data_IF_293633290119
#
_entry.id   IF_293633290119
#
_cell.length_a   1.000
_cell.length_b   1.000
_cell.length_c   1.000
_cell.angle_alpha   90.00
_cell.angle_beta   90.00
_cell.angle_gamma   90.00
#
_symmetry.space_group_name_H-M   'P 1'
#
loop_
_entity.id
_entity.type
_entity.pdbx_description
1 polymer ?
#
# COMPACT_ATOMS: atom_id res chain seq x y z
N UNK A 1 -8.97 -5.87 13.44
CA UNK A 1 -8.46 -5.95 12.04
C UNK A 1 -8.15 -4.48 11.09
N UNK A 2 -7.50 -3.70 11.96
CA UNK A 2 -7.87 -2.32 11.34
C UNK A 2 -5.91 -1.45 11.32
N UNK A 3 -4.93 -2.31 11.36
CA UNK A 3 -3.92 -2.27 11.26
C UNK A 3 -3.11 -2.72 9.92
N UNK A 4 -4.19 -3.28 8.94
CA UNK A 4 -2.33 -3.49 7.88
C UNK A 4 -2.62 -2.13 6.81
N UNK A 5 -3.68 -1.81 6.30
CA UNK A 5 -3.69 -0.42 5.52
C UNK A 5 -2.57 0.94 5.69
N UNK A 6 -2.81 1.24 7.22
CA UNK A 6 -2.11 2.68 7.64
C UNK A 6 -0.73 1.93 7.78
N UNK A 7 -0.22 0.68 8.40
CA UNK A 7 0.94 0.22 8.64
C UNK A 7 1.57 -0.04 6.99
N UNK A 8 1.16 -0.38 6.06
CA UNK A 8 1.54 -0.34 4.67
C UNK A 8 1.98 0.97 4.08
N UNK A 9 1.16 1.88 4.19
CA UNK A 9 1.48 3.23 3.30
C UNK A 9 2.87 3.64 4.71
N UNK A 10 3.24 3.68 5.58
CA UNK A 10 3.88 4.07 6.52
C UNK A 10 4.80 3.55 6.60
N UNK A 11 4.98 2.18 6.86
CA UNK A 11 6.03 1.58 6.55
C UNK A 11 7.16 1.56 5.39
N UNK A 12 6.53 1.73 4.11
CA UNK A 12 6.70 2.26 2.46
C UNK A 12 7.45 3.65 2.75
N UNK A 13 6.38 4.84 3.48
CA UNK A 13 7.07 5.96 3.67
C UNK A 13 8.13 6.32 4.42
N UNK A 14 8.20 5.64 4.84
CA UNK A 14 9.74 4.99 6.12
C UNK A 14 10.98 4.47 5.66
N UNK A 15 10.70 3.76 4.52
CA UNK A 15 11.99 3.39 3.76
C UNK A 15 12.45 3.89 2.44
N UNK A 16 11.48 4.95 2.13
CA UNK A 16 11.91 5.86 1.27
C UNK A 16 13.31 7.14 1.29
N UNK A 17 12.93 7.05 3.13
CA UNK A 17 14.13 8.37 3.81
C UNK A 17 14.89 7.43 4.51
N UNK A 18 16.32 7.08 4.53
CA UNK A 18 17.27 6.64 6.16
C UNK A 18 16.91 7.03 6.92
N UNK A 19 15.72 6.56 7.84
CA UNK A 19 15.41 6.83 9.26
C UNK A 19 14.08 6.04 9.52
N UNK A 20 15.36 4.42 9.72
CA UNK A 20 14.68 3.27 10.55
C UNK A 20 14.57 4.05 11.94
N UNK A 21 13.82 4.63 12.53
CA UNK A 21 13.49 5.35 13.94
C UNK A 21 12.05 5.61 14.53
N UNK A 22 12.00 4.27 15.18
CA UNK A 22 11.08 4.00 16.76
C UNK A 22 9.68 5.85 16.61
N UNK A 23 9.99 6.23 16.03
CA UNK A 23 8.97 7.38 16.38
C UNK A 23 7.54 6.54 15.85
N UNK A 24 6.84 6.73 17.17
CA UNK A 24 5.46 6.21 16.91
C UNK A 24 4.41 6.87 15.84
N UNK A 25 4.39 6.33 14.67
CA UNK A 25 4.74 6.87 13.24
C UNK A 25 3.12 8.00 13.47
N UNK A 26 3.28 9.24 13.55
CA UNK A 26 2.82 10.22 13.76
C UNK A 26 1.23 9.94 13.61
N UNK A 27 1.23 10.03 12.00
CA UNK A 27 -0.29 9.86 11.07
C UNK A 27 -1.09 8.10 11.47
N UNK A 28 -0.36 7.70 12.22
CA UNK A 28 -0.51 6.06 12.55
C UNK A 28 -0.06 5.15 14.51
N UNK A 29 -0.88 5.58 15.09
CA UNK A 29 -0.39 5.52 16.18
C UNK A 29 -0.26 3.70 16.59
N UNK A 30 -1.28 3.47 15.63
CA UNK A 30 -1.37 2.17 16.09
C UNK A 30 -0.53 0.68 15.24
N UNK A 31 0.10 2.02 14.16
CA UNK A 31 0.68 0.79 12.99
C UNK A 31 1.57 0.08 13.95
N UNK A 32 2.26 -1.29 13.00
CA UNK A 32 3.28 -2.06 13.33
C UNK A 32 4.32 -2.03 12.19
N UNK A 33 5.47 -1.83 12.79
CA UNK A 33 6.43 -2.16 11.61
C UNK A 33 6.68 -3.38 10.88
N UNK A 34 6.97 -3.62 9.51
CA UNK A 34 7.06 -5.16 9.23
C UNK A 34 8.21 -5.88 9.40
N UNK A 35 7.88 -7.15 9.51
CA UNK A 35 9.52 -8.26 9.94
C UNK A 35 10.46 -7.11 9.08
N UNK A 36 11.51 -7.08 9.23
CA UNK A 36 12.75 -6.76 8.57
C UNK A 36 12.54 -7.73 7.18
N UNK A 37 13.13 -6.95 5.71
CA UNK A 37 13.23 -8.04 4.81
C UNK A 37 11.85 -8.23 4.21
N UNK A 38 10.25 -8.17 4.33
CA UNK A 38 8.89 -8.23 4.52
C UNK A 38 9.48 -7.90 3.02
N UNK A 39 9.05 -6.23 3.23
CA UNK A 39 9.33 -5.56 1.90
C UNK A 39 10.95 -5.55 0.76
N UNK A 40 10.84 -5.94 -0.35
CA UNK A 40 11.45 -6.64 -0.76
C UNK A 40 12.21 -5.67 -1.77
N UNK A 41 11.24 -4.61 -2.48
CA UNK A 41 11.46 -3.84 -3.52
C UNK A 41 10.62 -2.61 -3.20
N UNK A 42 10.22 -1.49 -3.73
CA UNK A 42 9.52 -0.63 -3.69
C UNK A 42 9.75 0.68 -4.87
N UNK A 43 8.83 1.05 -5.69
CA UNK A 43 8.55 1.75 -6.71
C UNK A 43 7.87 2.92 -6.05
N UNK A 44 8.26 4.41 -6.38
CA UNK A 44 7.74 5.25 -5.87
C UNK A 44 7.35 6.08 -6.53
N UNK A 45 5.77 6.34 -7.36
CA UNK A 45 5.60 6.98 -8.67
C UNK A 45 4.47 8.42 -7.74
N UNK A 46 4.27 9.57 -8.55
CA UNK A 46 3.12 10.45 -7.97
C UNK A 46 2.97 10.82 -9.88
N UNK A 47 1.75 10.91 -9.98
CA UNK A 47 0.92 11.33 -11.35
C UNK A 47 -0.58 12.65 -10.76
N UNK A 48 -1.16 12.54 -11.96
CA UNK A 48 -2.45 13.88 -11.88
C UNK A 48 -1.93 14.60 -11.98
N UNK A 49 -3.17 16.00 -12.21
CA UNK A 49 -3.05 17.13 -12.94
C UNK A 49 -3.47 18.04 -11.73
N UNK A 50 -2.89 19.29 -11.15
CA UNK A 50 -3.17 20.33 -10.94
C UNK A 50 -2.67 20.17 -9.45
N UNK A 51 -3.65 20.47 -8.34
CA UNK A 51 -3.99 20.34 -6.58
C UNK A 51 -4.20 18.38 -6.44
N UNK A 52 -4.48 18.23 -7.47
CA UNK A 52 -4.89 16.74 -7.38
C UNK A 52 -4.04 15.61 -7.54
N UNK A 53 -2.43 15.86 -7.01
CA UNK A 53 -1.38 14.65 -6.88
C UNK A 53 -2.04 13.52 -6.41
N UNK A 54 -2.00 11.90 -7.42
CA UNK A 54 -2.04 11.06 -6.20
C UNK A 54 -0.41 10.55 -6.06
N UNK A 55 -0.25 9.66 -4.63
CA UNK A 55 1.19 8.91 -4.59
C UNK A 55 0.96 7.56 -4.79
N UNK A 56 2.17 6.87 -5.10
CA UNK A 56 1.54 5.87 -5.48
C UNK A 56 3.24 4.62 -4.75
N UNK A 57 3.06 3.49 -4.29
CA UNK A 57 3.99 2.56 -4.27
C UNK A 57 3.52 0.95 -4.69
N UNK A 58 4.41 1.08 -5.81
CA UNK A 58 4.35 -0.70 -5.92
C UNK A 58 5.52 -1.21 -5.99
N UNK A 59 6.10 -2.91 -5.58
CA UNK A 59 7.01 -3.21 -5.07
C UNK A 59 6.36 -4.76 -4.92
N UNK A 60 7.62 -5.72 -4.53
CA UNK A 60 7.93 -7.30 -3.91
C UNK A 60 7.80 -7.13 -2.57
N UNK A 61 7.24 -8.72 -2.01
CA UNK A 61 7.51 -8.77 -1.23
C UNK A 61 7.92 -10.08 -0.47
N UNK A 62 8.43 -10.71 0.57
CA UNK A 62 9.08 -11.74 1.24
C UNK A 62 7.80 -12.45 1.82
N UNK A 63 6.93 -13.02 1.00
CA UNK A 63 5.17 -13.52 1.77
C UNK A 63 6.08 -14.71 3.00
N UNK A 64 6.77 -15.49 2.55
CA UNK A 64 7.25 -16.45 4.10
C UNK A 64 8.04 -15.69 5.11
N UNK A 65 8.27 -14.47 4.98
CA UNK A 65 8.19 -14.08 6.49
C UNK A 65 7.16 -13.85 7.78
N UNK A 66 6.01 -13.61 7.14
CA UNK A 66 4.45 -14.08 7.84
C UNK A 66 4.14 -14.98 7.33
N UNK A 67 4.74 -16.03 6.69
CA UNK A 67 3.83 -17.54 6.23
C UNK A 67 2.77 -17.44 5.79
N UNK A 68 2.46 -16.37 4.62
CA UNK A 68 2.03 -15.83 3.66
C UNK A 68 1.67 -16.92 2.85
N UNK A 69 0.15 -17.21 2.32
CA UNK A 69 -0.22 -18.65 1.34
C UNK A 69 0.08 -17.94 0.30
N UNK A 70 0.48 -19.16 -0.31
CA UNK A 70 1.09 -18.74 -2.40
C UNK A 70 -0.62 -18.88 -3.10
N UNK A 71 -1.11 -19.46 -2.22
CA UNK A 71 -2.85 -19.51 -3.11
C UNK A 71 -3.68 -18.03 -2.64
N UNK A 72 -2.96 -17.16 -1.67
CA UNK A 72 -3.52 -15.77 -1.07
C UNK A 72 -3.56 -14.92 -2.76
N UNK A 73 -4.66 -14.53 -3.31
CA UNK A 73 -4.50 -13.54 -4.36
C UNK A 73 -4.89 -12.18 -3.43
N UNK A 74 -4.97 -11.98 -2.21
CA UNK A 74 -4.98 -10.71 -1.68
C UNK A 74 -6.57 -10.43 -1.58
N UNK A 75 -6.99 -9.35 -1.62
CA UNK A 75 -8.27 -8.54 -1.43
C UNK A 75 -7.87 -7.39 -1.18
N UNK A 76 -8.24 -6.15 -1.89
CA UNK A 76 -8.37 -4.61 -1.81
C UNK A 76 -8.98 -4.01 -0.37
N UNK A 77 -8.41 -3.49 -0.05
CA UNK A 77 -8.30 -2.19 1.01
C UNK A 77 -8.71 -1.16 0.16
N UNK A 78 -9.61 -0.28 0.92
CA UNK A 78 -10.33 1.11 0.43
C UNK A 78 -11.02 1.80 1.94
N UNK A 79 -11.05 3.39 1.51
CA UNK A 79 -11.88 3.52 2.77
C UNK A 79 -12.73 3.54 3.39
N UNK A 80 -13.64 2.39 2.93
CA UNK A 80 -14.87 1.95 3.03
C UNK A 80 -14.13 0.32 3.68
N UNK A 81 -13.16 -0.18 3.47
CA UNK A 81 -13.33 -1.44 4.12
C UNK A 81 -11.19 -1.28 4.72
N UNK A 82 -10.65 -1.63 5.68
CA UNK A 82 -11.76 -1.39 6.76
C UNK A 82 -11.99 0.18 7.00
N UNK A 83 -13.28 0.03 7.95
CA UNK A 83 -13.41 1.91 8.35
C UNK A 83 -12.57 2.06 9.03
N UNK A 84 -12.31 3.18 8.58
CA UNK A 84 -11.53 4.42 9.24
C UNK A 84 -9.84 4.20 8.57
N UNK A 85 -9.37 3.51 7.70
CA UNK A 85 -8.53 3.34 7.19
C UNK A 85 -8.14 4.48 5.93
N UNK A 86 -6.86 5.46 6.67
CA UNK A 86 -6.85 6.65 5.52
C UNK A 86 -5.39 6.17 5.02
N UNK A 87 -5.15 7.36 4.01
CA UNK A 87 -3.92 7.11 3.32
C UNK A 87 -3.43 8.76 3.98
N UNK A 88 -2.38 9.27 4.80
CA UNK A 88 -1.76 10.21 5.12
C UNK A 88 -2.33 11.62 5.05
N UNK A 89 -3.41 11.79 4.67
CA UNK A 89 -4.85 13.00 4.56
C UNK A 89 -5.11 12.69 3.43
N UNK A 90 -4.99 11.70 2.35
CA UNK A 90 -5.61 11.25 1.08
C UNK A 90 -6.97 10.74 1.68
N UNK A 91 -7.81 11.08 0.70
CA UNK A 91 -9.32 11.17 0.83
C UNK A 91 -9.89 9.73 0.65
N UNK A 92 -8.94 9.45 -0.43
CA UNK A 92 -9.18 7.71 -1.15
C UNK A 92 -7.78 7.11 -1.13
N UNK A 93 -8.32 6.07 -1.16
CA UNK A 93 -6.57 4.83 -1.35
C UNK A 93 -7.45 3.61 -1.91
N UNK A 94 -6.23 2.73 -2.20
CA UNK A 94 -6.80 1.36 -2.85
C UNK A 94 -4.91 0.82 -2.46
N UNK A 95 -5.19 -0.62 -1.73
CA UNK A 95 -4.03 -1.10 -1.30
C UNK A 95 -4.15 -2.29 -1.32
N UNK A 96 -3.20 -3.60 -2.07
CA UNK A 96 -3.75 -4.89 -2.15
C UNK A 96 -2.27 -5.59 -2.01
N UNK A 97 -2.15 -6.13 -0.86
CA UNK A 97 -1.23 -7.28 -0.94
C UNK A 97 -1.72 -8.94 -1.76
N UNK A 98 -0.67 -9.23 -2.63
CA UNK A 98 -0.92 -10.16 -3.23
C UNK A 98 -0.05 -11.81 -2.96
N UNK A 99 0.03 -11.93 -2.12
CA UNK A 99 1.23 -13.34 -1.60
C UNK A 99 1.75 -14.84 -2.62
N UNK A 100 0.23 -14.71 -3.58
CA UNK A 100 0.12 -15.45 -4.61
C UNK A 100 1.78 -14.94 -5.65
N UNK A 101 1.52 -13.54 -6.00
CA UNK A 101 2.37 -12.94 -6.76
C UNK A 101 3.22 -12.64 -6.23
N UNK A 102 3.58 -12.35 -4.85
CA UNK A 102 4.66 -11.63 -4.32
C UNK A 102 4.75 -10.55 -4.22
N UNK A 103 4.04 -9.62 -4.67
CA UNK A 103 3.85 -8.19 -5.27
C UNK A 103 3.06 -7.47 -4.12
N UNK A 104 2.63 -6.45 -3.84
CA UNK A 104 1.68 -5.37 -3.37
C UNK A 104 1.75 -3.88 -4.42
N UNK A 105 0.79 -3.24 -3.93
CA UNK A 105 0.64 -2.08 -4.31
C UNK A 105 -0.55 -0.82 -3.29
N UNK A 106 0.05 0.12 -3.27
CA UNK A 106 -0.93 1.24 -2.79
C UNK A 106 -1.11 2.23 -3.70
N UNK A 107 -2.07 3.31 -3.57
CA UNK A 107 -2.29 4.32 -4.28
C UNK A 107 -3.07 5.15 -3.56
N UNK A 108 -2.69 6.57 -2.79
CA UNK A 108 -3.17 7.38 -2.12
C UNK A 108 -3.60 8.85 -3.19
N UNK A 109 -5.25 9.00 -3.15
CA UNK A 109 -5.62 9.93 -4.24
C UNK A 109 -6.25 10.80 -3.38
N UNK A 110 -6.73 11.98 -4.21
CA UNK A 110 -6.89 13.33 -3.81
C UNK A 110 -8.52 13.24 -4.18
N UNK A 111 -8.19 12.85 -5.57
CA UNK A 111 -9.82 12.54 -6.46
C UNK A 111 -9.88 11.10 -6.03
N UNK A 112 -11.46 10.80 -6.37
CA UNK A 112 -11.44 9.27 -6.42
C UNK A 112 -11.37 8.77 -7.61
N UNK A 113 -11.53 8.88 -8.98
CA UNK A 113 -11.09 8.87 -10.16
C UNK A 113 -9.85 8.35 -10.53
N UNK A 114 -8.66 8.71 -9.59
CA UNK A 114 -7.57 8.42 -9.76
C UNK A 114 -7.17 7.28 -8.98
N UNK A 115 -8.56 6.88 -8.11
CA UNK A 115 -8.09 5.27 -7.36
C UNK A 115 -9.57 4.82 -7.22
N UNK A 116 -9.45 3.19 -8.22
CA UNK A 116 -10.45 2.82 -8.73
C UNK A 116 -10.71 1.78 -7.51
N UNK A 117 -11.64 2.28 -6.65
CA UNK A 117 -12.20 1.47 -5.57
C UNK A 117 -13.03 0.45 -6.04
N UNK A 118 -13.54 -0.06 -6.84
CA UNK A 118 -14.56 -1.05 -7.54
C UNK A 118 -13.60 -2.25 -8.16
N UNK A 119 -12.76 -2.37 -8.22
CA UNK A 119 -12.12 -3.35 -9.01
C UNK A 119 -11.29 -4.40 -7.97
N UNK A 120 -12.12 -4.78 -6.89
CA UNK A 120 -11.29 -5.60 -5.32
C UNK A 120 -10.56 -6.92 -5.83
N UNK A 121 -11.07 -7.51 -6.68
CA UNK A 121 -10.22 -9.02 -7.10
C UNK A 121 -9.52 -8.76 -8.16
N UNK A 122 -9.24 -7.97 -9.38
CA UNK A 122 -8.71 -7.56 -10.87
C UNK A 122 -6.96 -7.86 -9.98
N UNK A 123 -6.45 -7.03 -8.54
CA UNK A 123 -4.91 -7.42 -8.86
C UNK A 123 -4.12 -6.20 -9.04
N UNK A 124 -3.20 -5.78 -8.55
CA UNK A 124 -2.50 -4.61 -8.33
C UNK A 124 -1.86 -4.69 -9.95
N UNK A 125 -1.53 -5.38 -10.79
CA UNK A 125 -1.34 -5.07 -12.27
C UNK A 125 -2.73 -5.07 -12.80
N UNK A 126 -3.54 -5.23 -12.56
CA UNK A 126 -4.74 -5.02 -13.54
C UNK A 126 -5.50 -3.32 -12.98
N UNK A 127 -5.03 -2.88 -11.82
CA UNK A 127 -5.57 -1.16 -11.18
C UNK A 127 -4.51 -0.76 -11.69
N UNK A 128 -2.88 -1.31 -11.60
CA UNK A 128 -2.08 -0.01 -11.85
C UNK A 128 -1.46 -0.31 -13.18
N UNK A 129 -1.86 -0.39 -14.16
CA UNK A 129 -1.34 -1.11 -15.83
C UNK A 129 0.06 -0.32 -15.70
N UNK A 130 1.04 -0.96 -16.18
CA UNK A 130 2.74 -0.44 -16.54
C UNK A 130 3.09 -0.18 -15.45
N UNK A 131 2.93 -0.14 -14.23
CA UNK A 131 3.65 0.15 -12.69
C UNK A 131 4.57 -0.61 -12.46
N UNK A 132 5.46 -0.50 -11.95
CA UNK A 132 6.91 -1.56 -11.59
C UNK A 132 6.76 -2.10 -10.37
N UNK A 133 7.15 -3.49 -10.10
CA UNK A 133 7.17 -4.69 -9.31
C UNK A 133 8.38 -4.86 -9.21
N UNK A 134 9.38 -4.93 -9.40
CA UNK A 134 10.98 -5.02 -9.41
C UNK A 134 11.88 -4.53 -8.64
#
# INVERSE_FOLDING_TARGET
MLFIVAAFVLALLSTASDAQTTVAVINAPSSKIFLDGFIKTHNFETGGSGPTKWVQVTGSIRRKKYCLSSGDQGAQNDPSHPSGATCAGYPHFVQLVEPNENIYCIRCCRNKDDCPTDRDTEGCKAIFPGAKYD
#
